data_IF_647032680718
#
_entry.id   IF_647032680718
#
_cell.length_a   1.000
_cell.length_b   1.000
_cell.length_c   1.000
_cell.angle_alpha   90.00
_cell.angle_beta   90.00
_cell.angle_gamma   90.00
#
_symmetry.space_group_name_H-M   'P 1'
#
loop_
_entity.id
_entity.type
_entity.pdbx_description
1 polymer ?
#
# COMPACT_ATOMS: atom_id res chain seq x y z
N UNK A 1 -2.01 -5.19 -11.33
CA UNK A 1 -3.66 -5.14 -11.26
C UNK A 1 -3.81 -3.84 -11.01
N UNK A 2 -4.42 -2.91 -11.76
CA UNK A 2 -4.70 -1.29 -11.23
C UNK A 2 -6.02 -1.89 -10.98
N UNK A 3 -6.68 -1.21 -9.28
CA UNK A 3 -7.91 -1.08 -8.66
C UNK A 3 -8.78 0.30 -9.27
N UNK A 4 -9.60 -0.67 -10.12
CA UNK A 4 -10.70 0.84 -11.12
C UNK A 4 -10.96 1.30 -9.73
N UNK A 5 -10.51 2.65 -9.20
CA UNK A 5 -11.46 3.58 -8.30
C UNK A 5 -12.64 3.86 -9.06
N UNK A 6 -13.88 4.03 -8.13
CA UNK A 6 -14.70 4.30 -8.54
C UNK A 6 -14.66 6.00 -7.84
N UNK A 7 -15.00 6.89 -8.74
CA UNK A 7 -14.96 8.14 -8.56
C UNK A 7 -16.41 8.85 -8.36
N UNK A 8 -16.81 9.54 -7.18
CA UNK A 8 -18.19 10.31 -7.23
C UNK A 8 -17.94 11.77 -7.45
N UNK A 9 -17.16 12.06 -7.33
CA UNK A 9 -16.70 13.74 -7.27
C UNK A 9 -16.26 14.57 -8.98
N UNK A 10 -15.61 13.40 -9.38
CA UNK A 10 -15.05 13.94 -10.74
C UNK A 10 -14.53 12.80 -11.44
N UNK A 11 -14.14 12.82 -12.78
CA UNK A 11 -13.50 11.85 -14.09
C UNK A 11 -11.98 11.59 -14.06
N UNK A 12 -11.28 12.52 -13.24
CA UNK A 12 -10.22 12.61 -13.15
C UNK A 12 -9.60 12.06 -12.42
N UNK A 13 -8.65 10.49 -12.48
CA UNK A 13 -7.63 9.82 -11.88
C UNK A 13 -6.88 10.44 -11.96
N UNK A 14 -6.24 11.55 -10.65
CA UNK A 14 -4.90 11.83 -10.61
C UNK A 14 -4.13 11.24 -9.13
N UNK A 15 -3.03 10.38 -10.06
CA UNK A 15 -2.04 9.92 -9.07
C UNK A 15 -1.56 11.11 -7.95
N UNK A 16 -1.30 10.82 -6.68
CA UNK A 16 -1.32 10.89 -5.38
C UNK A 16 -1.65 11.43 -4.37
N UNK A 17 -3.34 12.07 -5.65
CA UNK A 17 -4.11 12.94 -4.27
C UNK A 17 -4.59 11.84 -2.98
N UNK A 18 -4.97 12.43 -1.52
CA UNK A 18 -5.60 11.64 -0.74
C UNK A 18 -7.35 11.42 -0.93
N UNK A 19 -7.49 10.63 -0.69
CA UNK A 19 -9.33 10.46 -1.01
C UNK A 19 -10.00 9.74 0.63
N UNK A 20 -11.42 9.74 0.30
CA UNK A 20 -11.96 9.18 1.56
C UNK A 20 -13.03 8.37 0.31
N UNK A 21 -13.46 6.98 1.20
CA UNK A 21 -14.16 6.19 0.73
C UNK A 21 -16.05 6.31 1.03
N UNK A 22 -16.94 6.69 0.44
CA UNK A 22 -18.48 6.43 0.72
C UNK A 22 -18.93 5.76 2.01
N UNK A 23 -19.03 5.62 3.04
CA UNK A 23 -19.53 3.99 3.44
C UNK A 23 -20.90 3.33 3.35
N UNK A 24 -21.84 4.26 2.25
CA UNK A 24 -22.96 3.86 2.00
C UNK A 24 -23.00 3.38 0.51
N UNK A 25 -22.10 4.25 -0.04
CA UNK A 25 -22.40 3.96 -2.51
C UNK A 25 -20.51 3.80 -2.08
N UNK A 26 -19.89 3.38 -1.65
CA UNK A 26 -18.64 2.80 -2.04
C UNK A 26 -17.80 3.90 -2.88
N UNK A 27 -18.35 5.21 -3.10
CA UNK A 27 -17.44 5.74 -3.95
C UNK A 27 -16.70 6.40 -3.11
N UNK A 28 -15.60 7.17 -4.54
CA UNK A 28 -13.97 7.44 -3.61
C UNK A 28 -14.72 9.18 -4.18
N UNK A 29 -14.19 9.99 -3.49
CA UNK A 29 -14.24 11.25 -3.41
C UNK A 29 -13.06 11.86 -2.91
N UNK A 30 -11.63 13.19 -3.84
CA UNK A 30 -10.94 13.47 -3.88
C UNK A 30 -11.21 14.78 -1.98
N UNK A 31 -10.32 14.45 -1.43
CA UNK A 31 -10.51 15.95 -0.12
C UNK A 31 -10.63 17.21 -0.94
N UNK A 32 -9.87 17.67 -2.01
CA UNK A 32 -9.60 18.57 -2.67
C UNK A 32 -10.85 18.80 -3.22
N UNK A 33 -11.80 18.09 -3.84
CA UNK A 33 -13.13 18.05 -4.69
C UNK A 33 -14.27 18.53 -3.38
N UNK A 34 -13.81 18.01 -2.20
CA UNK A 34 -14.51 18.36 -1.08
C UNK A 34 -14.25 19.17 0.13
N UNK A 35 -13.25 19.93 -0.72
CA UNK A 35 -12.62 21.34 0.36
C UNK A 35 -12.52 21.00 1.79
N UNK A 36 -12.03 19.39 2.33
CA UNK A 36 -11.93 19.17 3.32
C UNK A 36 -10.45 19.27 3.45
N UNK A 37 -9.66 19.70 4.49
CA UNK A 37 -7.98 19.88 4.92
C UNK A 37 -7.92 18.39 5.59
N UNK A 38 -7.31 17.61 4.73
CA UNK A 38 -6.07 16.41 5.26
C UNK A 38 -5.77 16.64 6.98
N UNK A 39 -5.44 18.11 7.69
CA UNK A 39 -5.49 17.79 8.97
C UNK A 39 -6.37 17.87 9.51
N UNK A 40 -8.02 18.20 9.22
CA UNK A 40 -9.12 18.49 9.96
C UNK A 40 -9.63 16.86 10.04
N UNK A 41 -8.83 15.40 9.53
CA UNK A 41 -9.79 14.50 8.97
C UNK A 41 -9.04 13.50 10.09
N UNK A 42 -9.84 13.00 11.02
CA UNK A 42 -9.04 11.63 12.52
C UNK A 42 -9.19 10.59 11.60
N UNK A 43 -8.82 9.45 11.83
CA UNK A 43 -8.58 8.11 11.37
C UNK A 43 -9.95 7.44 11.39
N UNK A 44 -10.85 8.17 12.65
CA UNK A 44 -11.84 7.55 12.99
C UNK A 44 -13.19 8.07 11.78
N UNK A 45 -13.08 9.80 11.39
CA UNK A 45 -13.82 10.15 10.77
C UNK A 45 -13.78 9.30 8.72
N UNK A 46 -12.77 8.92 8.87
CA UNK A 46 -11.99 7.85 7.73
C UNK A 46 -13.08 6.80 7.45
N UNK A 47 -14.09 5.93 8.62
CA UNK A 47 -14.55 4.85 8.62
C UNK A 47 -15.86 5.25 8.55
N UNK A 48 -16.44 6.20 8.84
CA UNK A 48 -17.74 6.60 8.93
C UNK A 48 -18.53 7.75 8.31
N UNK A 49 -17.67 8.41 7.54
CA UNK A 49 -17.44 9.22 6.21
C UNK A 49 -18.69 8.66 5.51
N UNK A 50 -19.84 9.79 5.37
CA UNK A 50 -20.97 9.49 4.17
C UNK A 50 -21.12 10.91 3.33
N UNK A 51 -21.38 10.49 1.59
CA UNK A 51 -20.60 11.53 1.41
C UNK A 51 -22.56 12.50 1.29
N UNK A 52 -22.40 13.55 0.58
CA UNK A 52 -23.67 14.16 0.89
C UNK A 52 -24.83 14.04 -0.31
N UNK A 53 -25.19 13.76 -1.04
CA UNK A 53 -26.21 12.89 -2.04
C UNK A 53 -26.41 11.54 -0.77
N UNK A 54 -25.83 10.64 0.08
CA UNK A 54 -26.07 9.33 1.31
C UNK A 54 -26.51 10.08 1.98
N UNK A 55 -26.38 11.76 2.38
CA UNK A 55 -27.13 12.14 3.71
C UNK A 55 -28.19 12.29 3.65
N UNK A 56 -28.28 13.02 2.34
CA UNK A 56 -29.78 14.02 2.11
C UNK A 56 -30.76 12.54 1.92
N UNK A 57 -30.35 11.19 1.83
CA UNK A 57 -31.52 10.27 1.45
C UNK A 57 -32.36 9.92 3.21
N UNK A 58 -31.86 10.22 4.10
CA UNK A 58 -32.32 10.04 5.48
C UNK A 58 -33.82 10.14 5.87
N UNK A 59 -34.55 9.50 5.63
CA UNK A 59 -35.84 9.89 5.65
C UNK A 59 -35.98 8.98 7.52
N UNK A 60 -36.27 10.28 7.93
CA UNK A 60 -36.38 10.78 9.62
C UNK A 60 -37.46 9.62 9.90
N UNK A 61 -38.00 8.69 10.64
CA UNK A 61 -38.54 8.52 10.72
C UNK A 61 -38.95 8.22 11.94
N UNK A 62 -40.22 8.64 12.34
CA UNK A 62 -40.95 9.39 13.26
C UNK A 62 -41.32 8.64 14.47
N UNK A 63 -40.76 8.53 15.47
CA UNK A 63 -40.90 7.62 17.18
C UNK A 63 -41.58 8.52 18.11
N UNK A 64 -43.17 7.95 17.68
CA UNK A 64 -44.10 9.27 18.32
C UNK A 64 -44.36 8.28 19.72
N UNK A 65 -43.57 8.65 20.72
CA UNK A 65 -43.64 8.85 22.09
C UNK A 65 -44.36 9.83 22.78
N UNK A 66 -45.90 9.87 23.10
CA UNK A 66 -46.70 10.51 23.82
C UNK A 66 -46.87 9.45 25.22
N UNK A 67 -47.28 9.82 25.87
CA UNK A 67 -46.83 9.58 27.51
C UNK A 67 -48.89 9.08 27.48
N UNK A 68 -49.57 7.70 28.34
CA UNK A 68 -51.04 7.55 28.67
C UNK A 68 -51.14 8.59 29.28
N UNK A 69 -52.11 9.33 29.31
CA UNK A 69 -53.02 9.63 30.32
C UNK A 69 -53.68 8.90 31.44
N UNK A 70 -53.28 9.04 32.91
CA UNK A 70 -54.07 8.31 33.83
C UNK A 70 -54.85 8.70 33.59
N UNK A 71 -56.20 8.12 33.34
CA UNK A 71 -57.59 8.24 33.64
C UNK A 71 -57.88 7.50 34.96
N UNK A 72 -58.18 8.59 36.08
CA UNK A 72 -58.88 7.95 37.75
C UNK A 72 -60.11 8.60 37.39
N UNK A 73 -60.96 7.44 37.63
CA UNK A 73 -61.95 7.26 37.80
C UNK A 73 -62.61 6.75 39.14
N UNK A 74 -62.89 8.20 39.70
CA UNK A 74 -63.58 7.90 41.39
C UNK A 74 -64.65 7.57 41.08
N UNK A 75 -64.85 6.18 41.10
CA UNK A 75 -66.22 5.24 41.35
C UNK A 75 -66.99 5.77 42.71
N UNK A 76 -67.87 6.43 42.62
CA UNK A 76 -68.81 6.31 43.72
C UNK A 76 -69.64 5.48 44.30
N UNK A 77 -69.67 5.49 45.60
CA UNK A 77 -70.29 4.53 46.29
C UNK A 77 -71.73 4.15 45.96
N UNK A 78 -71.59 2.57 45.53
CA UNK A 78 -72.52 1.51 44.89
C UNK A 78 -73.54 1.37 46.33
N UNK A 79 -74.74 2.06 46.17
CA UNK A 79 -75.64 1.48 46.94
C UNK A 79 -76.42 0.10 47.40
N UNK A 80 -76.18 -0.31 48.00
CA UNK A 80 -76.77 -2.05 48.15
C UNK A 80 -78.26 -2.50 47.65
N UNK A 81 -77.85 -3.17 46.84
CA UNK A 81 -79.40 -3.55 46.13
C UNK A 81 -79.92 -4.51 47.73
N UNK A 82 -81.45 -4.48 48.01
CA UNK A 82 -82.12 -5.14 48.73
C UNK A 82 -82.91 -6.04 47.85
N UNK A 83 -82.35 -7.26 48.60
CA UNK A 83 -83.03 -8.75 47.98
C UNK A 83 -82.25 -9.49 46.57
N UNK A 84 -80.75 -9.87 47.16
CA UNK A 84 -79.86 -10.79 46.35
C UNK A 84 -80.27 -12.32 47.19
N UNK A 85 -80.23 -13.55 46.77
CA UNK A 85 -80.11 -14.31 47.40
C UNK A 85 -78.90 -15.15 47.89
N UNK A 86 -79.06 -15.79 49.34
CA UNK A 86 -77.22 -15.69 49.90
C UNK A 86 -76.49 -17.04 49.05
N UNK A 87 -75.40 -16.10 48.49
CA UNK A 87 -74.56 -17.26 48.20
C UNK A 87 -73.91 -17.69 49.06
N UNK A 88 -73.72 -19.33 48.95
CA UNK A 88 -72.92 -20.06 49.44
C UNK A 88 -71.72 -19.49 49.61
N UNK A 89 -71.30 -19.57 51.13
CA UNK A 89 -69.74 -18.80 51.45
C UNK A 89 -69.02 -20.82 51.60
N UNK A 90 -68.54 -20.86 50.54
CA UNK A 90 -67.39 -21.64 50.52
C UNK A 90 -65.93 -20.89 50.57
N UNK A 91 -65.76 -20.22 52.12
CA UNK A 91 -64.73 -19.68 51.73
C UNK A 91 -63.50 -20.66 52.55
N UNK A 92 -62.47 -20.98 51.31
CA UNK A 92 -61.53 -21.88 51.66
C UNK A 92 -60.40 -20.55 52.42
N UNK A 93 -60.75 -20.76 53.67
CA UNK A 93 -59.88 -20.33 54.42
C UNK A 93 -57.97 -20.19 54.21
N UNK A 94 -57.52 -19.85 53.83
CA UNK A 94 -55.95 -19.73 53.41
C UNK A 94 -55.42 -19.21 54.68
N UNK A 95 -54.70 -20.37 54.93
CA UNK A 95 -53.67 -19.84 56.16
C UNK A 95 -52.83 -19.18 55.95
N UNK A 96 -51.80 -18.40 56.97
CA UNK A 96 -50.70 -17.33 56.88
C UNK A 96 -49.60 -18.76 56.58
N UNK A 97 -49.35 -19.37 56.72
CA UNK A 97 -48.19 -20.43 56.30
C UNK A 97 -48.59 -21.41 54.94
N UNK A 98 -50.00 -21.31 54.53
CA UNK A 98 -49.95 -21.58 52.89
C UNK A 98 -49.25 -20.36 51.76
N UNK A 99 -49.60 -19.08 52.27
CA UNK A 99 -49.15 -17.67 51.70
C UNK A 99 -47.29 -17.95 51.75
N UNK A 100 -47.23 -18.31 53.28
CA UNK A 100 -45.67 -18.63 52.98
C UNK A 100 -44.94 -19.74 52.24
N UNK A 101 -45.45 -20.89 52.15
CA UNK A 101 -45.01 -21.75 51.23
C UNK A 101 -45.05 -21.86 49.94
N UNK A 102 -45.78 -21.15 49.34
CA UNK A 102 -46.43 -20.69 48.46
C UNK A 102 -44.90 -19.04 47.73
N UNK A 103 -45.04 -18.56 48.69
CA UNK A 103 -44.11 -17.34 48.17
C UNK A 103 -42.51 -18.29 48.50
N UNK A 104 -42.15 -19.01 49.29
CA UNK A 104 -41.02 -19.81 49.30
C UNK A 104 -40.79 -20.94 47.93
N UNK A 105 -42.10 -21.49 47.81
CA UNK A 105 -41.87 -22.42 46.51
C UNK A 105 -41.66 -21.55 45.35
N UNK A 106 -42.19 -20.32 44.92
CA UNK A 106 -42.36 -19.63 43.48
C UNK A 106 -40.79 -19.12 43.93
N UNK A 107 -40.14 -18.18 44.92
CA UNK A 107 -38.88 -18.10 45.07
C UNK A 107 -37.70 -18.76 44.48
N UNK A 108 -37.80 -19.64 45.53
CA UNK A 108 -36.95 -20.95 44.75
C UNK A 108 -36.99 -20.91 43.71
N UNK A 109 -38.33 -21.67 42.84
CA UNK A 109 -38.15 -21.52 41.64
C UNK A 109 -37.55 -20.37 40.80
N UNK A 110 -38.16 -19.49 40.95
CA UNK A 110 -37.35 -17.89 40.14
C UNK A 110 -35.97 -18.13 40.37
N UNK A 111 -35.51 -18.01 42.20
CA UNK A 111 -34.03 -18.37 42.13
C UNK A 111 -33.38 -19.63 41.31
N UNK A 112 -33.95 -20.33 40.97
CA UNK A 112 -33.31 -21.88 40.35
C UNK A 112 -33.52 -21.67 39.01
N UNK A 113 -34.28 -21.05 38.35
CA UNK A 113 -34.61 -20.46 36.89
C UNK A 113 -33.30 -19.54 36.40
N UNK A 114 -33.19 -18.38 37.61
CA UNK A 114 -32.17 -17.14 37.13
C UNK A 114 -31.20 -17.63 37.50
N UNK A 115 -30.51 -18.44 38.14
CA UNK A 115 -29.19 -19.39 38.63
C UNK A 115 -28.83 -20.09 37.18
N UNK A 116 -29.85 -20.72 36.46
CA UNK A 116 -30.25 -21.78 35.57
C UNK A 116 -29.49 -20.94 34.23
N UNK A 117 -30.46 -19.59 33.48
CA UNK A 117 -30.34 -18.72 32.61
C UNK A 117 -28.79 -17.67 32.77
N UNK A 118 -28.60 -17.52 33.95
CA UNK A 118 -27.28 -17.12 34.35
C UNK A 118 -26.01 -18.26 33.78
N UNK A 119 -25.98 -18.98 34.02
CA UNK A 119 -25.00 -19.85 33.78
C UNK A 119 -25.12 -20.89 32.28
N UNK A 120 -26.55 -20.50 31.66
CA UNK A 120 -26.76 -20.65 30.33
C UNK A 120 -25.70 -19.47 29.55
N UNK A 121 -26.17 -18.53 29.79
CA UNK A 121 -25.37 -17.33 29.06
C UNK A 121 -24.07 -17.22 29.85
N UNK A 122 -23.55 -17.65 30.68
CA UNK A 122 -21.76 -17.84 30.89
C UNK A 122 -21.25 -18.89 29.77
N UNK A 123 -21.89 -19.91 29.72
CA UNK A 123 -21.68 -21.49 29.17
C UNK A 123 -21.81 -21.18 27.52
N UNK A 124 -23.25 -20.55 27.46
CA UNK A 124 -22.93 -20.35 25.66
C UNK A 124 -22.67 -19.30 24.85
N UNK A 125 -22.52 -18.05 26.04
CA UNK A 125 -21.94 -17.24 25.07
C UNK A 125 -20.33 -16.57 25.90
N UNK A 126 -20.28 -16.55 27.11
CA UNK A 126 -18.99 -16.08 27.59
C UNK A 126 -17.83 -16.96 27.71
N UNK A 127 -18.60 -18.33 27.41
CA UNK A 127 -16.91 -19.33 27.43
C UNK A 127 -16.54 -19.48 25.84
N UNK A 128 -17.24 -19.49 24.72
CA UNK A 128 -17.05 -19.51 23.59
C UNK A 128 -16.34 -18.16 23.09
N UNK A 129 -16.30 -16.86 23.58
CA UNK A 129 -15.82 -15.96 23.49
C UNK A 129 -14.42 -15.82 24.26
N UNK A 130 -14.46 -16.39 24.97
CA UNK A 130 -12.72 -16.57 26.13
C UNK A 130 -12.09 -17.40 24.72
N UNK A 131 -12.58 -18.53 23.92
CA UNK A 131 -11.91 -19.46 23.71
C UNK A 131 -11.60 -18.74 22.15
N UNK A 132 -12.41 -18.20 21.64
CA UNK A 132 -12.14 -17.28 20.30
C UNK A 132 -10.66 -16.17 21.06
N UNK A 133 -11.28 -15.49 21.96
CA UNK A 133 -9.80 -14.80 22.37
C UNK A 133 -8.05 -15.48 22.78
N UNK A 134 -8.42 -16.52 22.93
CA UNK A 134 -7.62 -17.41 23.03
C UNK A 134 -6.73 -17.88 21.74
N UNK A 135 -7.39 -18.18 20.86
CA UNK A 135 -7.30 -18.39 19.27
C UNK A 135 -6.69 -17.39 18.77
N UNK A 136 -7.16 -16.14 18.84
CA UNK A 136 -6.95 -14.45 18.47
C UNK A 136 -5.64 -14.71 19.14
N UNK A 137 -5.13 -14.58 20.54
CA UNK A 137 -3.57 -14.36 21.39
C UNK A 137 -2.40 -15.42 20.60
N UNK A 138 -2.95 -16.48 19.66
CA UNK A 138 -2.18 -17.76 19.47
C UNK A 138 -2.12 -17.17 17.84
N UNK A 139 -3.24 -16.42 17.20
CA UNK A 139 -2.69 -16.04 16.36
C UNK A 139 -1.72 -14.79 15.72
N UNK A 140 -1.94 -14.15 16.82
CA UNK A 140 -1.38 -12.63 17.12
C UNK A 140 0.23 -13.33 17.48
N UNK A 141 0.12 -14.02 18.04
CA UNK A 141 1.65 -14.29 18.57
C UNK A 141 3.01 -14.75 17.59
N UNK A 142 2.00 -16.01 16.35
CA UNK A 142 2.03 -16.75 15.11
C UNK A 142 2.65 -15.10 14.17
N UNK A 143 1.61 -14.44 14.21
CA UNK A 143 1.65 -13.28 13.35
C UNK A 143 2.92 -12.14 13.45
N UNK A 144 3.26 -11.98 14.87
CA UNK A 144 4.23 -11.39 15.56
C UNK A 144 5.86 -11.98 14.88
N UNK A 145 6.04 -13.52 14.92
CA UNK A 145 6.83 -14.02 14.54
C UNK A 145 7.51 -14.05 13.14
N UNK A 146 5.99 -13.92 12.36
CA UNK A 146 6.54 -13.91 10.71
C UNK A 146 6.65 -12.46 10.87
N UNK A 147 6.00 -11.38 11.31
CA UNK A 147 6.18 -10.70 11.21
C UNK A 147 7.91 -10.09 11.23
N UNK A 148 8.32 -10.37 12.41
CA UNK A 148 9.89 -10.48 12.84
C UNK A 148 10.82 -10.62 11.85
N UNK A 149 10.15 -12.14 11.45
CA UNK A 149 11.57 -12.98 10.25
C UNK A 149 11.24 -12.26 8.87
N UNK A 150 10.25 -11.65 8.79
CA UNK A 150 9.93 -10.48 7.42
C UNK A 150 11.01 -9.72 7.39
N UNK A 151 11.33 -8.81 8.45
CA UNK A 151 11.60 -7.90 8.69
C UNK A 151 12.92 -7.99 8.72
N UNK A 152 13.73 -9.24 9.29
CA UNK A 152 15.19 -9.77 9.32
C UNK A 152 15.39 -9.79 8.19
N UNK A 153 14.52 -10.85 7.22
CA UNK A 153 15.29 -10.69 5.75
C UNK A 153 14.72 -9.76 4.97
N UNK A 154 14.21 -8.72 4.80
CA UNK A 154 14.42 -7.36 4.85
C UNK A 154 15.61 -6.63 4.77
N UNK A 155 16.41 -6.74 6.09
CA UNK A 155 17.03 -5.87 6.57
C UNK A 155 18.55 -6.44 6.05
N UNK A 156 18.54 -7.86 5.71
CA UNK A 156 19.60 -8.38 5.44
C UNK A 156 19.71 -8.16 3.22
N UNK A 157 18.27 -8.15 2.69
CA UNK A 157 18.53 -8.06 1.56
C UNK A 157 18.76 -6.65 1.53
N UNK A 158 18.30 -5.67 2.12
CA UNK A 158 19.20 -4.44 1.87
C UNK A 158 20.22 -4.09 2.15
N UNK A 159 20.96 -4.59 3.08
CA UNK A 159 22.18 -4.84 3.56
C UNK A 159 23.01 -5.66 2.04
N UNK A 160 22.84 -6.41 1.51
CA UNK A 160 22.66 -7.00 0.43
C UNK A 160 23.10 -6.14 -0.68
N UNK A 161 21.96 -5.24 -0.89
CA UNK A 161 21.28 -4.66 -2.42
C UNK A 161 23.07 -2.62 -2.14
N UNK A 162 23.18 -2.75 -0.85
CA UNK A 162 23.96 -1.64 -0.45
C UNK A 162 25.47 -1.99 -0.47
N UNK A 163 25.57 -3.09 -0.31
CA UNK A 163 26.91 -3.88 -0.91
C UNK A 163 27.42 -3.97 -2.18
N UNK A 164 26.15 -4.63 -2.91
CA UNK A 164 26.38 -4.97 -4.26
C UNK A 164 26.68 -3.58 -5.10
N UNK A 165 26.03 -2.57 -4.79
CA UNK A 165 25.66 -1.40 -5.73
C UNK A 165 26.98 -0.77 -5.31
N UNK A 166 27.60 -0.45 -3.74
CA UNK A 166 28.82 -0.09 -3.52
C UNK A 166 29.89 -1.07 -4.27
N UNK A 167 29.87 -2.55 -4.65
CA UNK A 167 30.90 -3.15 -5.35
C UNK A 167 30.70 -2.67 -6.94
N UNK A 168 29.71 -2.80 -7.35
CA UNK A 168 29.20 -2.32 -8.67
C UNK A 168 29.68 -0.81 -9.02
N UNK A 169 29.90 0.21 -8.58
CA UNK A 169 30.22 1.43 -8.29
C UNK A 169 31.57 1.80 -8.51
N UNK A 170 32.44 0.54 -7.63
CA UNK A 170 33.98 0.49 -7.89
C UNK A 170 34.35 -0.17 -8.92
N UNK A 171 33.54 -1.57 -8.96
CA UNK A 171 34.24 -2.04 -10.53
C UNK A 171 33.86 -1.48 -11.82
N UNK A 172 32.70 -0.56 -11.73
CA UNK A 172 32.94 0.65 -12.67
C UNK A 172 33.60 1.81 -13.16
N UNK A 173 34.11 2.08 -11.70
CA UNK A 173 35.47 3.24 -11.60
C UNK A 173 36.45 2.55 -12.00
N UNK A 174 36.95 1.13 -11.81
CA UNK A 174 38.08 0.82 -12.10
C UNK A 174 38.36 0.45 -13.97
N UNK A 175 36.93 0.01 -14.07
CA UNK A 175 37.16 -0.29 -15.52
C UNK A 175 37.08 1.15 -16.62
N UNK A 176 36.57 2.09 -16.62
CA UNK A 176 37.18 3.26 -16.55
C UNK A 176 38.43 3.98 -16.67
N UNK A 177 39.12 3.63 -15.50
CA UNK A 177 40.44 3.75 -15.04
C UNK A 177 41.28 3.12 -16.12
N UNK A 178 41.04 1.46 -16.04
CA UNK A 178 41.56 0.72 -16.69
C UNK A 178 41.83 1.30 -18.57
N UNK A 179 40.35 1.65 -19.25
CA UNK A 179 40.23 2.12 -20.10
C UNK A 179 40.96 3.35 -20.29
N UNK A 180 41.17 4.19 -19.57
CA UNK A 180 41.82 5.80 -20.25
C UNK A 180 43.05 5.02 -20.01
N UNK A 181 43.56 4.18 -19.22
CA UNK A 181 45.33 3.78 -19.67
C UNK A 181 45.52 3.13 -20.43
N UNK A 182 44.50 1.86 -20.95
CA UNK A 182 44.68 1.55 -22.32
C UNK A 182 44.58 2.61 -23.66
N UNK A 183 44.04 3.77 -23.40
CA UNK A 183 44.04 4.76 -24.30
C UNK A 183 45.44 5.40 -24.32
N UNK A 184 45.77 5.98 -23.07
CA UNK A 184 46.81 6.40 -23.18
C UNK A 184 48.11 5.57 -23.67
N UNK A 185 48.23 4.29 -23.02
CA UNK A 185 49.51 3.10 -23.98
C UNK A 185 49.29 3.20 -24.90
N UNK A 186 48.27 2.81 -25.91
CA UNK A 186 47.77 3.08 -27.23
C UNK A 186 47.99 4.51 -27.77
N UNK A 187 47.90 5.52 -27.53
CA UNK A 187 48.60 6.76 -28.08
C UNK A 187 49.98 6.86 -27.58
N UNK A 188 50.77 6.61 -26.50
CA UNK A 188 52.31 6.34 -25.97
C UNK A 188 52.60 5.06 -27.30
N UNK A 189 52.36 4.08 -27.69
CA UNK A 189 52.66 3.44 -28.68
C UNK A 189 52.60 3.88 -29.86
N UNK A 190 52.37 4.68 -30.46
CA UNK A 190 51.96 5.67 -31.44
C UNK A 190 52.36 6.89 -31.73
N UNK A 191 53.02 8.01 -30.71
CA UNK A 191 53.37 9.19 -30.11
C UNK A 191 54.88 9.48 -31.50
N UNK A 192 55.36 8.62 -31.66
CA UNK A 192 56.65 8.47 -33.40
C UNK A 192 55.38 8.04 -34.53
N UNK A 193 54.43 7.73 -34.68
CA UNK A 193 54.17 7.39 -35.65
C UNK A 193 53.08 8.66 -36.86
N UNK A 194 53.47 8.71 -37.87
CA UNK A 194 53.26 9.84 -38.85
C UNK A 194 52.11 8.96 -39.48
N UNK A 195 51.44 9.60 -39.82
CA UNK A 195 50.50 8.84 -40.82
C UNK A 195 50.28 10.25 -42.02
N UNK A 196 50.53 9.81 -43.30
CA UNK A 196 50.26 10.37 -44.32
C UNK A 196 49.04 10.06 -45.12
N UNK A 197 48.45 11.05 -45.36
CA UNK A 197 47.23 10.35 -46.12
C UNK A 197 47.23 11.07 -47.19
N UNK A 198 45.88 10.71 -48.33
CA UNK A 198 46.23 11.36 -49.87
C UNK A 198 47.19 11.39 -50.55
N UNK A 199 48.30 9.65 -50.59
CA UNK A 199 48.89 9.89 -51.32
C UNK A 199 48.42 8.76 -52.24
N UNK A 200 48.43 8.91 -53.80
CA UNK A 200 48.26 8.08 -54.41
C UNK A 200 49.13 6.94 -54.65
N UNK A 201 48.42 5.65 -54.68
CA UNK A 201 49.37 4.38 -54.91
C UNK A 201 49.41 4.05 -56.50
N UNK A 202 50.63 3.17 -56.58
CA UNK A 202 51.11 2.71 -57.63
C UNK A 202 51.50 1.31 -57.88
N UNK A 203 51.08 0.83 -58.65
CA UNK A 203 52.07 -0.66 -58.65
C UNK A 203 53.93 -0.28 -58.70
N UNK A 204 54.72 -0.86 -58.10
CA UNK A 204 55.69 -1.09 -57.80
C UNK A 204 56.47 0.45 -57.22
N UNK A 205 55.81 0.99 -56.77
CA UNK A 205 56.24 2.47 -55.80
C UNK A 205 57.11 2.04 -54.50
N UNK A 206 58.23 3.19 -54.72
CA UNK A 206 59.42 3.15 -53.77
C UNK A 206 58.75 4.22 -52.35
N UNK A 207 58.52 3.49 -51.68
CA UNK A 207 57.86 4.89 -50.52
C UNK A 207 58.95 5.28 -50.04
N UNK A 208 60.26 4.83 -49.52
CA UNK A 208 61.03 5.23 -48.93
C UNK A 208 61.40 6.60 -49.62
N UNK A 209 61.55 6.74 -51.02
CA UNK A 209 62.03 8.08 -52.01
C UNK A 209 60.50 8.91 -51.64
N UNK A 210 59.68 8.81 -51.77
CA UNK A 210 58.24 9.25 -51.73
C UNK A 210 58.15 10.17 -50.40
N UNK A 211 58.68 9.76 -49.57
CA UNK A 211 58.45 10.01 -47.74
C UNK A 211 59.79 11.14 -47.82
N UNK A 212 61.11 11.04 -48.64
CA UNK A 212 62.30 11.43 -48.88
C UNK A 212 61.50 12.96 -49.39
N UNK A 213 61.05 12.71 -50.78
CA UNK A 213 60.15 13.61 -51.40
C UNK A 213 59.44 14.38 -50.78
N UNK A 214 58.39 14.15 -50.04
CA UNK A 214 57.35 14.59 -49.33
C UNK A 214 57.99 15.44 -48.13
N UNK A 215 59.17 15.11 -47.78
CA UNK A 215 59.90 16.31 -46.76
C UNK A 215 60.80 17.17 -47.40
N UNK A 216 61.14 16.83 -48.88
CA UNK A 216 61.89 18.05 -48.59
C UNK A 216 60.86 19.38 -49.50
N UNK A 217 59.92 18.78 -50.26
CA UNK A 217 59.13 19.75 -50.48
C UNK A 217 58.08 20.34 -49.18
N UNK A 218 58.19 19.88 -48.49
CA UNK A 218 57.94 21.19 -46.88
C UNK A 218 59.27 21.59 -46.06
N UNK A 219 60.48 21.40 -46.21
CA UNK A 219 61.56 21.84 -45.99
C UNK A 219 62.30 21.01 -45.50
N UNK A 220 61.94 20.09 -44.82
CA UNK A 220 62.81 18.51 -43.71
C UNK A 220 63.33 17.83 -44.60
N UNK A 221 64.40 18.00 -44.17
CA UNK A 221 65.57 17.10 -44.76
C UNK A 221 65.19 15.41 -43.78
N UNK A 222 64.41 14.28 -44.42
CA UNK A 222 64.54 13.33 -43.56
C UNK A 222 65.60 12.25 -44.41
N UNK A 223 66.71 11.57 -43.58
CA UNK A 223 67.51 10.86 -43.22
C UNK A 223 66.90 9.55 -43.39
N UNK A 224 67.70 8.18 -43.93
CA UNK A 224 67.04 7.02 -43.82
C UNK A 224 67.05 6.24 -42.13
N UNK A 225 68.23 6.75 -41.43
CA UNK A 225 68.32 6.87 -39.35
C UNK A 225 67.31 6.94 -38.90
N UNK A 226 66.00 7.92 -39.27
CA UNK A 226 65.02 8.96 -38.85
C UNK A 226 63.84 7.75 -38.84
N UNK A 227 63.70 7.00 -39.97
CA UNK A 227 62.69 5.92 -40.21
C UNK A 227 62.63 4.16 -39.68
N UNK A 228 62.31 4.20 -38.75
CA UNK A 228 62.13 3.05 -38.40
C UNK A 228 61.29 2.05 -39.25
N UNK A 229 60.12 2.39 -39.46
CA UNK A 229 59.70 1.54 -39.92
C UNK A 229 58.72 2.16 -40.56
N UNK A 230 58.19 1.80 -42.33
CA UNK A 230 56.82 2.36 -43.04
C UNK A 230 56.04 1.26 -43.76
N UNK A 231 54.88 1.64 -43.82
CA UNK A 231 54.10 0.90 -44.72
C UNK A 231 52.76 1.26 -44.86
N UNK A 232 52.04 1.10 -46.26
CA UNK A 232 50.75 1.55 -46.54
C UNK A 232 49.69 0.86 -45.50
N UNK A 233 49.00 1.61 -45.13
CA UNK A 233 47.71 1.50 -44.37
C UNK A 233 46.27 0.98 -45.14
N UNK A 234 45.89 -0.24 -44.68
CA UNK A 234 44.45 -0.31 -45.57
C UNK A 234 43.89 1.11 -45.18
N UNK A 235 42.76 0.89 -46.74
CA UNK A 235 42.09 1.87 -46.97
C UNK A 235 41.26 2.13 -45.68
N UNK A 236 40.82 2.99 -45.23
CA UNK A 236 39.56 2.88 -43.97
C UNK A 236 38.28 2.74 -44.91
N UNK A 237 37.85 1.97 -44.27
CA UNK A 237 36.58 1.28 -45.11
C UNK A 237 35.77 2.13 -44.96
N UNK A 238 34.79 3.08 -46.08
CA UNK A 238 33.72 4.04 -45.42
C UNK A 238 33.11 3.45 -44.92
N UNK A 239 32.88 3.50 -43.63
CA UNK A 239 31.55 2.93 -42.96
C UNK A 239 30.45 3.41 -43.71
N UNK A 240 29.49 2.36 -44.49
CA UNK A 240 28.42 3.00 -45.26
C UNK A 240 27.50 3.98 -44.41
N UNK A 241 27.40 5.03 -44.31
CA UNK A 241 26.17 6.22 -43.73
C UNK A 241 24.96 5.14 -43.57
N UNK A 242 25.11 4.46 -42.43
CA UNK A 242 23.68 3.61 -41.83
C UNK A 242 23.10 5.12 -41.64
N UNK A 243 21.61 4.90 -43.17
CA UNK A 243 20.80 6.23 -42.93
C UNK A 243 19.82 5.37 -41.69
N UNK A 244 19.69 6.88 -40.84
CA UNK A 244 19.22 7.10 -39.82
C UNK A 244 19.31 7.47 -38.61
N UNK A 245 20.60 8.18 -38.11
CA UNK A 245 20.83 8.82 -36.93
C UNK A 245 21.72 9.83 -37.21
N UNK A 246 20.62 10.67 -37.39
CA UNK A 246 20.86 12.41 -37.36
C UNK A 246 21.51 12.82 -35.71
N UNK A 247 22.50 12.43 -35.04
CA UNK A 247 23.46 13.52 -33.93
C UNK A 247 24.41 13.51 -34.12
N UNK A 248 24.70 14.58 -34.16
CA UNK A 248 26.06 14.86 -34.32
C UNK A 248 26.22 16.12 -33.98
N UNK A 249 25.89 16.55 -33.08
CA UNK A 249 26.36 17.92 -32.28
C UNK A 249 27.88 17.86 -32.05
#
# INVERSE_FOLDING_TARGET
>A
MDILINWGCCSSDIDGESYVTCLKCSKAFHYACLALDISSVSTEMEKIWTCPECVENIRVSKTDDTPVRNISTTRGNKRVALNSPPMAKDTVNITREDIRNIVQEVFKEILADTLSKFNDTINNEIKPLRDQICSLTESMALMNSLCSDAVKRNELSESKITTLESENAELKSNVQNLFLRCNNLEQQLRQTNIEIQCIPERKSENLLELIKCVGKVIGCEIVDSDIMHFTRVAKRASIPCQQGSARCD
#
